data_IF_312247588715
#
_entry.id   IF_312247588715
#
_cell.length_a   1.000
_cell.length_b   1.000
_cell.length_c   1.000
_cell.angle_alpha   90.00
_cell.angle_beta   90.00
_cell.angle_gamma   90.00
#
_symmetry.space_group_name_H-M   'P 1'
#
loop_
_entity.id
_entity.type
_entity.pdbx_description
1 polymer ?
#
# COMPACT_ATOMS: atom_id res chain seq x y z
N UNK A 1 15.02 -17.10 11.49
CA UNK A 1 14.58 -15.69 11.18
C UNK A 1 12.93 -15.56 10.23
N UNK A 2 11.91 -14.46 10.99
CA UNK A 2 10.65 -15.05 9.84
C UNK A 2 10.78 -15.01 8.64
N UNK A 3 10.17 -15.35 7.76
CA UNK A 3 9.47 -15.24 6.18
C UNK A 3 8.32 -14.64 6.07
N UNK A 4 8.01 -13.32 5.28
CA UNK A 4 6.82 -13.03 4.75
C UNK A 4 6.59 -12.96 3.43
N UNK A 5 5.54 -14.09 2.85
CA UNK A 5 5.16 -13.96 2.02
C UNK A 5 3.76 -13.14 1.70
N UNK A 6 4.00 -12.90 0.14
CA UNK A 6 2.67 -12.19 -0.29
C UNK A 6 1.60 -13.54 -0.96
N UNK A 7 0.51 -13.33 -0.54
CA UNK A 7 -0.55 -14.50 -1.05
C UNK A 7 -0.64 -13.54 -2.66
N UNK A 8 -0.66 -14.49 -3.79
CA UNK A 8 -0.44 -13.40 -5.29
C UNK A 8 -2.14 -13.47 -5.24
N UNK A 9 -2.94 -14.31 -5.45
CA UNK A 9 -4.19 -13.87 -6.04
C UNK A 9 -5.33 -13.61 -4.90
N UNK A 10 -5.54 -12.41 -4.90
CA UNK A 10 -6.47 -11.52 -4.07
C UNK A 10 -7.82 -11.40 -4.38
N UNK A 11 -8.89 -11.81 -3.83
CA UNK A 11 -10.23 -11.74 -4.32
C UNK A 11 -10.74 -10.42 -4.46
N UNK A 12 -11.63 -10.26 -5.75
CA UNK A 12 -12.24 -9.51 -6.24
C UNK A 12 -13.47 -8.61 -5.81
N UNK A 13 -14.29 -9.77 -4.98
CA UNK A 13 -15.49 -9.74 -4.46
C UNK A 13 -15.56 -8.93 -2.92
N UNK A 14 -16.76 -8.65 -2.57
CA UNK A 14 -17.18 -8.45 -1.42
C UNK A 14 -17.10 -9.60 -0.60
N UNK A 15 -17.57 -10.70 -0.90
CA UNK A 15 -18.05 -11.98 -0.43
C UNK A 15 -16.68 -12.49 -0.06
N UNK A 16 -15.44 -12.37 -0.86
CA UNK A 16 -14.02 -13.17 -0.75
C UNK A 16 -13.10 -12.28 0.63
N UNK A 17 -13.71 -11.02 0.40
CA UNK A 17 -13.30 -9.87 1.67
C UNK A 17 -13.62 -10.78 2.81
N UNK A 18 -15.05 -11.13 3.26
CA UNK A 18 -15.95 -11.72 4.21
C UNK A 18 -15.09 -13.12 4.62
N UNK A 19 -15.44 -14.08 3.17
CA UNK A 19 -14.86 -15.71 3.30
C UNK A 19 -13.21 -15.59 3.94
N UNK A 20 -12.27 -14.86 3.56
CA UNK A 20 -10.72 -14.66 4.06
C UNK A 20 -10.89 -14.07 5.33
N UNK A 21 -11.41 -13.11 5.96
CA UNK A 21 -11.40 -12.80 7.65
C UNK A 21 -12.43 -13.75 8.23
N UNK A 22 -13.68 -14.44 7.67
CA UNK A 22 -13.86 -15.55 8.34
C UNK A 22 -12.65 -16.46 8.61
N UNK A 23 -12.19 -17.17 7.88
CA UNK A 23 -11.33 -18.46 7.37
C UNK A 23 -9.88 -17.72 8.55
N UNK A 24 -9.49 -16.68 8.81
CA UNK A 24 -8.24 -16.85 8.92
C UNK A 24 -8.36 -16.52 10.96
N UNK A 25 -9.61 -16.12 11.18
CA UNK A 25 -10.57 -15.84 12.55
C UNK A 25 -10.82 -17.24 12.97
N UNK A 26 -11.20 -18.22 12.32
CA UNK A 26 -11.91 -19.65 12.92
C UNK A 26 -10.78 -19.89 13.75
N UNK A 27 -11.29 -20.63 14.90
CA UNK A 27 -10.85 -21.77 16.04
C UNK A 27 -11.45 -22.38 14.86
N UNK A 28 -9.97 -23.63 14.51
CA UNK A 28 -10.17 -24.75 13.90
C UNK A 28 -10.48 -25.86 14.98
N UNK A 29 -11.47 -27.08 14.78
CA UNK A 29 -11.73 -27.83 15.67
C UNK A 29 -10.48 -28.53 16.30
N UNK A 30 -9.05 -28.68 15.48
CA UNK A 30 -8.23 -29.23 15.85
C UNK A 30 -7.39 -28.31 16.89
N UNK A 31 -7.54 -26.80 16.38
CA UNK A 31 -6.63 -25.73 17.12
C UNK A 31 -7.15 -24.85 18.28
N UNK A 32 -6.18 -24.98 19.45
CA UNK A 32 -7.12 -24.40 20.38
C UNK A 32 -7.15 -23.31 20.40
N UNK A 33 -5.93 -22.04 19.72
CA UNK A 33 -5.67 -20.90 19.94
C UNK A 33 -5.44 -20.37 18.62
N UNK A 34 -6.13 -19.25 18.01
CA UNK A 34 -6.29 -18.14 17.24
C UNK A 34 -6.05 -16.95 17.91
N UNK A 35 -5.31 -16.19 17.89
CA UNK A 35 -5.19 -14.50 18.60
C UNK A 35 -5.59 -14.16 17.07
N UNK A 36 -5.95 -13.01 17.75
CA UNK A 36 -6.67 -11.95 16.53
C UNK A 36 -6.67 -10.68 17.20
N UNK A 37 -6.11 -9.56 16.28
CA UNK A 37 -6.23 -8.23 16.13
C UNK A 37 -6.64 -7.53 15.31
N UNK A 38 -6.87 -6.64 15.15
CA UNK A 38 -7.36 -5.37 14.48
C UNK A 38 -6.17 -3.87 14.83
N UNK A 39 -5.51 -3.60 13.35
CA UNK A 39 -4.60 -2.95 13.54
C UNK A 39 -5.20 -1.67 12.97
N UNK A 40 -5.69 -0.22 13.21
CA UNK A 40 -6.74 0.06 13.05
C UNK A 40 -8.28 -0.02 12.49
N UNK A 41 -8.30 -1.11 13.16
CA UNK A 41 -9.44 -2.32 12.95
C UNK A 41 -10.07 -2.66 14.34
N UNK A 42 -11.89 -2.31 14.27
CA UNK A 42 -12.03 -3.46 15.63
C UNK A 42 -11.54 -5.07 15.63
N UNK A 43 -10.94 -5.52 16.43
CA UNK A 43 -10.09 -6.86 16.47
C UNK A 43 -12.01 -8.33 16.27
N UNK A 44 -13.04 -7.92 16.54
CA UNK A 44 -13.65 -8.41 16.06
C UNK A 44 -14.36 -8.54 14.38
N UNK A 45 -14.20 -9.91 13.72
CA UNK A 45 -14.31 -10.05 12.39
C UNK A 45 -15.55 -9.15 11.56
N UNK A 46 -16.70 -9.11 12.42
CA UNK A 46 -18.08 -8.36 11.39
C UNK A 46 -17.58 -7.36 11.63
N UNK A 47 -17.10 -6.61 12.48
CA UNK A 47 -16.58 -5.11 12.49
C UNK A 47 -15.52 -4.72 11.65
N UNK A 48 -14.67 -5.53 11.75
CA UNK A 48 -13.39 -5.11 10.65
C UNK A 48 -14.11 -4.98 9.40
N UNK A 49 -14.84 -6.18 8.99
CA UNK A 49 -14.74 -6.02 7.88
C UNK A 49 -16.00 -4.94 7.31
N UNK A 50 -16.86 -4.31 8.15
CA UNK A 50 -18.25 -3.25 7.92
C UNK A 50 -17.04 -2.33 7.77
N UNK A 51 -16.03 -1.98 8.67
CA UNK A 51 -14.96 -0.85 8.61
C UNK A 51 -14.57 -0.66 7.30
N UNK A 52 -13.86 -1.89 7.11
CA UNK A 52 -13.18 -1.95 6.07
C UNK A 52 -13.86 -1.84 4.41
N UNK A 53 -15.59 -1.96 4.13
CA UNK A 53 -15.85 -1.68 3.66
C UNK A 53 -16.60 -0.59 3.76
N UNK A 54 -16.79 0.25 4.87
CA UNK A 54 -17.14 1.43 4.87
C UNK A 54 -16.01 2.53 3.77
N UNK A 55 -14.79 2.16 4.85
CA UNK A 55 -13.47 2.90 3.56
C UNK A 55 -13.85 2.86 2.41
N UNK A 56 -14.15 1.57 1.99
CA UNK A 56 -14.17 1.47 0.29
C UNK A 56 -15.28 1.86 -0.09
N UNK A 57 -16.59 2.65 0.50
CA UNK A 57 -17.74 3.32 -0.18
C UNK A 57 -17.73 4.65 -0.09
N UNK A 58 -16.98 5.04 0.75
CA UNK A 58 -16.34 6.46 0.98
C UNK A 58 -15.27 7.21 0.08
N UNK A 59 -14.35 6.32 -0.05
CA UNK A 59 -13.30 6.42 -1.54
C UNK A 59 -13.89 6.12 -2.80
N UNK A 60 -14.88 5.94 -2.75
CA UNK A 60 -15.88 4.84 -4.46
C UNK A 60 -14.54 3.99 -4.87
N UNK A 61 -14.39 3.06 -3.76
CA UNK A 61 -13.38 1.40 -4.37
C UNK A 61 -13.74 0.34 -3.54
N UNK A 62 -15.24 0.04 -4.00
CA UNK A 62 -15.97 -0.92 -3.64
C UNK A 62 -15.37 -2.02 -5.00
N UNK A 63 -14.87 -2.10 -6.23
CA UNK A 63 -14.81 -2.84 -7.00
C UNK A 63 -13.06 -3.21 -7.42
N UNK A 64 -12.85 -4.00 -7.75
CA UNK A 64 -11.59 -4.98 -7.89
C UNK A 64 -11.00 -5.70 -6.55
N UNK A 65 -9.36 -5.62 -6.64
CA UNK A 65 -8.84 -6.47 -5.35
C UNK A 65 -9.25 -5.64 -4.25
N UNK A 66 -10.64 -6.31 -3.09
CA UNK A 66 -10.43 -6.03 -1.69
C UNK A 66 -9.79 -5.74 -0.66
N UNK A 67 -8.53 -6.64 -0.64
CA UNK A 67 -7.39 -6.72 0.12
C UNK A 67 -6.33 -7.12 -0.13
N UNK A 68 -5.51 -7.24 0.62
CA UNK A 68 -3.71 -7.62 0.58
C UNK A 68 -3.66 -8.47 1.36
N UNK A 69 -3.10 -9.73 1.25
CA UNK A 69 -2.73 -11.32 2.39
C UNK A 69 -1.46 -11.47 2.12
N UNK A 70 -0.83 -11.25 3.27
CA UNK A 70 0.46 -11.57 3.95
C UNK A 70 0.46 -12.92 4.66
N UNK A 71 1.19 -13.88 5.02
CA UNK A 71 1.59 -14.90 5.92
C UNK A 71 2.86 -14.55 5.93
N UNK A 72 3.30 -14.47 7.65
CA UNK A 72 4.54 -14.62 8.52
C UNK A 72 4.77 -15.72 8.60
N UNK A 73 5.93 -16.66 8.54
CA UNK A 73 6.07 -17.95 9.31
C UNK A 73 7.35 -17.50 9.83
N UNK A 74 6.98 -18.62 10.77
CA UNK A 74 8.55 -18.96 11.70
C UNK A 74 8.86 -20.36 12.00
N UNK A 75 9.75 -20.49 11.69
CA UNK A 75 10.85 -21.84 11.93
C UNK A 75 10.00 -22.60 13.30
N UNK A 76 10.26 -23.67 13.65
CA UNK A 76 10.43 -24.49 14.87
C UNK A 76 11.35 -24.05 15.36
N UNK A 77 12.42 -24.08 14.94
CA UNK A 77 14.05 -23.73 15.47
C UNK A 77 13.88 -22.10 16.38
N UNK A 78 13.22 -20.78 15.59
CA UNK A 78 13.01 -19.85 16.24
C UNK A 78 12.01 -19.96 17.92
N UNK A 79 11.75 -21.05 17.78
CA UNK A 79 11.62 -21.65 19.65
C UNK A 79 10.37 -20.12 20.15
N UNK A 80 9.76 -19.77 19.57
CA UNK A 80 9.01 -18.56 19.60
C UNK A 80 7.52 -18.79 19.91
N UNK A 81 6.49 -18.09 20.72
CA UNK A 81 5.49 -18.44 20.95
C UNK A 81 4.48 -17.83 20.14
N UNK A 82 3.35 -18.43 20.12
CA UNK A 82 2.06 -17.65 19.52
C UNK A 82 1.98 -15.81 19.75
N UNK A 83 1.61 -15.67 21.08
CA UNK A 83 1.87 -14.56 21.93
C UNK A 83 3.07 -13.13 20.86
N UNK A 84 4.00 -14.33 21.52
CA UNK A 84 5.01 -13.48 20.76
C UNK A 84 5.32 -12.79 19.79
N UNK A 85 4.85 -13.97 18.56
CA UNK A 85 4.94 -14.30 17.18
C UNK A 85 3.66 -12.94 16.68
N UNK A 86 2.84 -13.06 18.10
CA UNK A 86 1.23 -11.76 17.74
C UNK A 86 1.91 -10.86 18.04
N UNK A 87 2.54 -10.25 18.94
CA UNK A 87 2.91 -8.95 19.28
C UNK A 87 3.93 -8.46 18.37
N UNK A 88 4.69 -9.26 17.56
CA UNK A 88 5.61 -8.62 16.67
C UNK A 88 4.61 -8.50 15.32
N UNK A 89 3.85 -8.98 15.12
CA UNK A 89 3.29 -8.98 13.84
C UNK A 89 2.09 -7.54 13.74
N UNK A 90 1.70 -7.34 15.50
CA UNK A 90 0.54 -6.28 15.47
C UNK A 90 2.21 -5.02 15.18
N UNK A 91 3.24 -4.84 15.72
CA UNK A 91 4.26 -3.74 15.44
C UNK A 91 4.22 -3.45 13.86
N UNK A 92 4.46 -4.83 13.06
CA UNK A 92 4.80 -4.92 12.07
C UNK A 92 3.79 -4.39 11.12
N UNK A 93 2.77 -4.45 11.99
CA UNK A 93 1.55 -4.03 10.59
C UNK A 93 1.37 -2.53 11.05
N UNK A 94 1.44 -2.08 12.25
CA UNK A 94 1.69 -0.58 12.64
C UNK A 94 2.78 0.32 11.96
N UNK A 95 3.78 0.04 12.00
CA UNK A 95 4.93 0.56 11.05
C UNK A 95 4.80 0.25 9.53
N UNK A 96 4.21 -1.18 8.76
CA UNK A 96 4.30 -1.26 7.61
C UNK A 96 2.84 -0.59 6.98
N UNK A 97 2.00 -1.02 7.52
CA UNK A 97 0.78 -0.59 6.97
C UNK A 97 -0.20 0.76 7.48
N UNK A 98 -0.56 0.92 9.18
CA UNK A 98 -1.33 1.67 9.59
C UNK A 98 -0.17 2.94 9.14
N UNK A 99 0.77 3.18 9.42
CA UNK A 99 1.80 4.22 9.09
C UNK A 99 1.78 4.95 8.16
N UNK A 100 1.40 3.71 6.83
CA UNK A 100 1.29 4.54 5.57
C UNK A 100 -0.41 4.57 5.10
N UNK A 101 -1.42 4.60 6.07
CA UNK A 101 -2.79 5.31 5.63
C UNK A 101 -3.58 3.56 5.86
N UNK A 102 -3.03 2.24 5.97
CA UNK A 102 -3.79 1.11 5.55
C UNK A 102 -3.85 -0.01 6.54
N UNK A 103 -5.43 -0.11 6.97
CA UNK A 103 -5.71 -1.00 8.21
C UNK A 103 -5.33 -2.09 7.77
N UNK A 104 -5.05 -2.90 8.86
CA UNK A 104 -5.15 -4.24 8.68
C UNK A 104 -5.85 -5.17 9.93
N UNK A 105 -6.07 -6.46 9.67
CA UNK A 105 -6.47 -7.72 10.65
C UNK A 105 -5.72 -8.30 10.56
N UNK A 106 -5.29 -9.03 11.81
CA UNK A 106 -4.20 -9.56 12.33
C UNK A 106 -4.63 -11.19 12.83
N UNK A 107 -4.01 -12.16 12.43
CA UNK A 107 -4.18 -13.40 13.01
C UNK A 107 -3.38 -14.39 13.18
N UNK A 108 -2.70 -14.87 13.99
CA UNK A 108 -1.97 -15.53 14.48
C UNK A 108 -2.39 -17.41 14.66
N UNK A 109 -1.72 -18.20 14.08
CA UNK A 109 -2.07 -19.17 14.48
C UNK A 109 -1.00 -20.36 14.84
N UNK A 110 -1.33 -20.82 15.83
CA UNK A 110 -0.50 -22.40 16.07
C UNK A 110 -0.98 -23.90 16.24
N UNK A 111 -1.73 -23.70 15.24
CA UNK A 111 -2.20 -24.78 14.91
C UNK A 111 -1.58 -26.30 13.69
N UNK A 112 0.11 -25.90 13.35
CA UNK A 112 0.71 -27.03 12.62
C UNK A 112 1.79 -26.85 13.65
N UNK A 113 2.81 -27.29 13.08
CA UNK A 113 4.32 -27.51 13.26
C UNK A 113 5.07 -26.25 12.96
N UNK A 114 4.37 -25.74 12.77
CA UNK A 114 4.96 -23.64 12.80
C UNK A 114 3.60 -22.82 13.23
N UNK A 115 4.51 -21.56 13.70
CA UNK A 115 3.06 -20.75 13.89
C UNK A 115 3.84 -19.67 13.12
N UNK A 116 2.28 -19.33 12.34
CA UNK A 116 2.57 -18.01 11.49
C UNK A 116 0.99 -17.25 11.53
N UNK A 117 1.57 -15.52 11.05
CA UNK A 117 0.52 -15.13 11.70
C UNK A 117 -0.30 -14.69 9.89
N UNK A 118 -1.66 -14.35 9.90
CA UNK A 118 -2.02 -13.73 8.38
C UNK A 118 -2.50 -12.16 9.09
N UNK A 119 -1.89 -11.86 7.43
CA UNK A 119 -2.09 -10.13 7.61
C UNK A 119 -3.31 -9.97 6.27
N UNK A 120 -4.27 -9.43 7.08
CA UNK A 120 -5.20 -8.98 5.63
C UNK A 120 -5.51 -7.41 6.24
N UNK A 121 -4.89 -6.79 5.00
CA UNK A 121 -4.28 -5.51 4.62
C UNK A 121 -5.97 -4.88 3.89
N UNK A 122 -6.43 -4.22 4.40
CA UNK A 122 -7.28 -3.17 3.46
C UNK A 122 -6.50 -2.54 2.11
N UNK A 123 -6.91 -2.41 1.27
CA UNK A 123 -6.01 -2.08 0.07
C UNK A 123 -6.20 -0.63 -0.12
N UNK A 124 -7.09 0.24 0.27
CA UNK A 124 -7.55 1.34 -0.04
C UNK A 124 -7.49 2.13 1.14
N UNK A 125 -5.86 3.21 1.12
CA UNK A 125 -6.20 4.41 2.42
C UNK A 125 -7.20 4.81 3.12
N UNK A 126 -7.55 4.27 4.41
CA UNK A 126 -8.40 5.07 4.72
C UNK A 126 -8.14 7.02 4.59
N UNK A 127 -6.60 7.41 4.80
CA UNK A 127 -6.30 9.09 4.88
C UNK A 127 -6.93 9.51 3.22
N UNK A 128 -6.25 9.05 2.24
CA UNK A 128 -6.59 9.67 0.93
C UNK A 128 -7.70 8.87 -0.54
N UNK A 129 -8.03 7.29 0.15
CA UNK A 129 -8.49 6.86 -0.77
C UNK A 129 -7.51 5.90 -2.10
N UNK A 130 -6.51 6.47 -1.85
CA UNK A 130 -5.13 5.64 -2.70
C UNK A 130 -5.03 4.24 -2.86
N UNK A 131 -5.23 3.08 -3.46
CA UNK A 131 -5.32 1.62 -3.37
C UNK A 131 -3.10 1.67 -2.89
N UNK A 132 -3.27 0.49 -2.59
CA UNK A 132 -1.92 -0.26 -1.90
C UNK A 132 -1.28 -0.51 -3.31
N UNK A 133 -0.12 -0.29 -3.65
CA UNK A 133 1.08 -0.09 -4.84
C UNK A 133 2.43 -1.23 -3.68
N UNK A 134 2.34 -1.94 -4.45
CA UNK A 134 3.63 -3.33 -4.07
C UNK A 134 4.53 -2.58 -4.43
N UNK A 135 5.80 -2.30 -4.19
CA UNK A 135 6.87 -1.01 -4.72
C UNK A 135 7.46 -3.10 -5.42
N UNK A 136 7.85 -2.81 -6.76
CA UNK A 136 8.60 -4.09 -7.24
C UNK A 136 9.98 -3.64 -6.51
N UNK A 137 11.08 -4.39 -6.69
CA UNK A 137 12.46 -4.02 -6.29
C UNK A 137 13.20 -2.99 -7.47
N UNK A 138 12.54 -3.08 -8.34
CA UNK A 138 13.16 -1.67 -9.46
C UNK A 138 12.06 -0.20 -8.80
N UNK A 139 10.97 -0.54 -8.62
CA UNK A 139 10.67 0.77 -7.77
C UNK A 139 11.35 1.39 -7.03
N UNK A 140 11.97 0.65 -5.97
CA UNK A 140 12.04 0.90 -4.27
C UNK A 140 13.87 1.06 -4.97
N UNK A 141 14.72 0.65 -5.79
CA UNK A 141 16.01 0.93 -6.40
C UNK A 141 15.71 2.49 -7.16
N UNK A 142 14.67 2.74 -7.68
CA UNK A 142 14.08 3.85 -8.47
C UNK A 142 13.69 4.93 -7.01
N UNK A 143 13.14 4.76 -6.17
CA UNK A 143 12.91 5.84 -4.90
C UNK A 143 13.73 6.08 -4.26
N UNK A 144 14.90 5.20 -4.24
CA UNK A 144 16.21 5.45 -3.28
C UNK A 144 17.14 5.89 -4.59
N UNK A 145 17.16 6.22 -5.93
CA UNK A 145 18.09 7.12 -6.65
C UNK A 145 17.30 8.27 -6.45
N UNK A 146 15.90 8.25 -6.76
CA UNK A 146 15.30 9.78 -6.32
C UNK A 146 15.43 10.40 -5.52
N UNK A 147 15.47 9.65 -4.11
CA UNK A 147 15.96 10.15 -2.73
C UNK A 147 17.19 10.52 -2.39
N UNK A 148 17.88 10.04 -3.25
CA UNK A 148 19.87 10.44 -3.07
C UNK A 148 19.67 11.71 -4.12
N UNK A 149 19.08 11.54 -5.06
CA UNK A 149 19.13 13.29 -6.04
C UNK A 149 18.82 13.85 -5.33
N UNK A 150 17.25 13.74 -5.05
CA UNK A 150 16.77 15.27 -4.31
C UNK A 150 17.74 15.89 -3.40
N UNK A 151 18.43 15.20 -2.41
CA UNK A 151 19.82 15.26 -1.54
C UNK A 151 20.59 15.26 -2.04
N UNK A 152 21.24 15.21 -3.46
CA UNK A 152 22.25 15.83 -3.74
C UNK A 152 23.70 14.63 -3.86
N UNK A 153 23.23 13.81 -2.89
CA UNK A 153 24.24 12.38 -2.92
C UNK A 153 24.54 11.77 -3.98
N UNK A 154 24.41 11.98 -5.55
CA UNK A 154 24.08 11.16 -5.97
C UNK A 154 25.72 11.13 -6.89
N UNK A 155 26.60 10.36 -7.19
CA UNK A 155 28.23 10.41 -7.92
C UNK A 155 28.03 10.74 -9.25
N UNK A 156 29.01 11.16 -9.91
CA UNK A 156 29.04 12.00 -11.01
C UNK A 156 29.03 10.70 -11.74
N UNK A 157 29.36 9.58 -11.68
CA UNK A 157 29.08 8.00 -12.52
C UNK A 157 27.49 7.60 -12.57
N UNK A 158 26.78 7.69 -12.08
CA UNK A 158 25.72 7.03 -11.66
C UNK A 158 24.49 7.62 -12.86
N UNK A 159 24.30 6.61 -13.81
CA UNK A 159 23.15 6.75 -14.48
C UNK A 159 21.81 7.77 -14.33
N UNK A 160 21.20 9.09 -15.16
CA UNK A 160 20.15 9.71 -14.73
C UNK A 160 18.73 8.42 -14.73
N UNK A 161 18.24 8.89 -14.28
CA UNK A 161 16.77 7.75 -14.16
C UNK A 161 16.00 7.63 -15.65
N UNK A 162 16.17 8.30 -16.61
CA UNK A 162 15.34 8.47 -18.40
C UNK A 162 16.22 6.96 -19.00
N UNK A 163 17.51 6.41 -17.91
CA UNK A 163 17.84 4.92 -18.52
C UNK A 163 17.57 3.90 -18.17
N UNK A 164 16.89 4.34 -16.98
CA UNK A 164 16.33 2.86 -16.57
C UNK A 164 15.28 2.54 -17.24
N UNK A 165 15.03 0.97 -17.41
CA UNK A 165 14.28 0.28 -18.47
C UNK A 165 13.34 0.77 -17.61
N UNK A 166 11.81 1.59 -18.63
CA UNK A 166 10.33 1.44 -18.50
C UNK A 166 9.85 0.51 -17.85
N UNK A 167 9.46 0.19 -16.54
CA UNK A 167 7.85 -0.39 -15.89
C UNK A 167 7.04 0.87 -16.25
N UNK A 168 5.37 0.05 -16.71
CA UNK A 168 4.16 0.73 -16.66
C UNK A 168 4.18 1.88 -15.09
N UNK A 169 5.10 2.06 -13.94
CA UNK A 169 4.92 2.53 -12.95
C UNK A 169 5.49 3.87 -13.97
N UNK A 170 6.67 3.90 -14.09
CA UNK A 170 7.64 4.73 -14.94
C UNK A 170 6.99 5.62 -15.52
N UNK A 171 5.80 4.86 -16.71
CA UNK A 171 5.49 5.87 -17.59
C UNK A 171 4.38 7.11 -16.57
N UNK A 172 3.84 6.24 -15.52
CA UNK A 172 3.09 7.26 -13.98
C UNK A 172 3.69 8.45 -14.01
N UNK A 173 4.91 8.08 -13.27
CA UNK A 173 6.24 9.37 -12.91
C UNK A 173 6.34 10.08 -14.14
N UNK A 174 6.79 9.64 -15.40
CA UNK A 174 7.47 10.09 -16.68
C UNK A 174 5.94 11.02 -17.14
N UNK A 175 4.78 10.38 -16.72
CA UNK A 175 3.71 11.19 -17.52
C UNK A 175 3.22 12.48 -16.30
N UNK A 176 3.58 12.50 -15.22
CA UNK A 176 3.67 13.31 -14.14
C UNK A 176 4.09 14.44 -14.50
N UNK A 177 5.87 14.33 -15.03
CA UNK A 177 6.67 15.07 -15.15
C UNK A 177 6.25 16.25 -16.65
N UNK A 178 5.72 15.01 -17.91
CA UNK A 178 5.50 15.65 -18.75
C UNK A 178 4.53 16.44 -18.91
N UNK A 179 2.87 16.35 -17.87
CA UNK A 179 2.18 16.87 -17.83
C UNK A 179 2.57 18.54 -16.83
N UNK A 180 3.37 18.30 -15.97
CA UNK A 180 3.62 19.30 -15.15
C UNK A 180 4.44 20.23 -16.14
N UNK A 181 5.46 19.97 -17.09
CA UNK A 181 6.18 20.69 -18.19
C UNK A 181 5.11 21.08 -19.51
N UNK A 182 3.95 20.22 -19.43
CA UNK A 182 2.95 20.60 -21.16
C UNK A 182 2.08 21.65 -20.04
N UNK A 183 1.81 21.48 -18.24
CA UNK A 183 0.98 22.78 -17.88
C UNK A 183 1.79 23.47 -17.62
N UNK A 184 3.21 23.74 -17.28
CA UNK A 184 4.23 25.03 -17.57
C UNK A 184 3.86 25.88 -18.81
N UNK A 185 4.41 24.82 -20.02
CA UNK A 185 4.27 25.77 -21.13
C UNK A 185 2.91 26.13 -21.78
N UNK A 186 1.56 25.61 -21.42
CA UNK A 186 0.18 26.13 -21.19
C UNK A 186 -0.14 27.31 -20.14
N UNK A 187 0.41 27.33 -19.25
CA UNK A 187 0.63 28.67 -18.12
C UNK A 187 1.30 29.44 -18.72
N UNK A 188 2.69 29.39 -19.05
CA UNK A 188 3.17 30.40 -20.30
C UNK A 188 2.93 31.04 -21.49
N UNK A 189 2.02 30.19 -22.13
CA UNK A 189 1.64 30.39 -23.37
C UNK A 189 -0.02 31.59 -23.15
N UNK A 190 -0.59 30.85 -22.17
CA UNK A 190 -1.54 32.13 -21.38
C UNK A 190 -1.27 33.17 -20.96
N UNK A 191 -0.38 32.98 -20.19
CA UNK A 191 0.08 34.50 -19.57
C UNK A 191 0.78 35.53 -20.65
N UNK A 192 1.35 34.94 -21.79
CA UNK A 192 1.42 35.59 -22.95
C UNK A 192 0.57 36.03 -23.52
N UNK A 193 -0.37 35.08 -23.88
CA UNK A 193 -1.66 35.86 -24.74
C UNK A 193 -2.25 36.69 -23.61
N UNK A 194 -2.51 36.63 -22.28
CA UNK A 194 -3.14 37.42 -21.28
C UNK A 194 -1.97 38.92 -21.85
N UNK A 195 -0.61 38.79 -21.89
CA UNK A 195 0.06 40.23 -21.17
C UNK A 195 -0.83 40.99 -23.03
N UNK A 196 -0.32 39.96 -24.02
CA UNK A 196 -0.61 40.79 -25.45
C UNK A 196 -2.10 41.67 -25.52
N UNK A 197 -3.10 40.68 -24.74
CA UNK A 197 -4.75 41.09 -25.03
C UNK A 197 -4.26 42.56 -24.02
N UNK A 198 -3.63 42.72 -22.88
CA UNK A 198 -4.14 43.86 -22.35
C UNK A 198 -3.38 44.80 -22.65
N UNK A 199 -1.95 45.02 -23.44
CA UNK A 199 -1.59 45.73 -23.90
C UNK A 199 -2.37 46.11 -25.11
N UNK A 200 -3.16 45.48 -26.03
CA UNK A 200 -4.01 46.00 -27.15
C UNK A 200 -5.02 46.61 -26.75
N UNK A 201 -5.22 46.43 -24.98
CA UNK A 201 -6.85 47.23 -24.25
C UNK A 201 -5.92 48.75 -24.22
N UNK A 202 -4.87 48.67 -23.31
CA UNK A 202 -3.95 50.07 -23.23
C UNK A 202 -4.01 50.94 -24.11
N UNK A 203 -3.92 50.21 -25.28
CA UNK A 203 -3.11 51.20 -26.88
C UNK A 203 -4.39 51.55 -27.25
N UNK A 204 -5.65 51.39 -26.70
CA UNK A 204 -6.76 51.69 -27.55
C UNK A 204 -7.67 52.56 -26.60
N UNK A 205 -7.21 52.83 -25.38
CA UNK A 205 -7.55 54.39 -24.38
C UNK A 205 -6.58 55.29 -24.11
#
# INVERSE_FOLDING_TARGET
MPILKSIGEVGKSVGSLKAVLDYVSRKDKKTEKVITSGVGLDPNVDKAFSEIMYNKRVHNKVNGKMYKHYIQSYSPEDNITAEKAHEIAIKFAEENFLARGFKCYVATHSDKDHIHTHFIMDNVSFENGLKYVELSESDLKRKQYKERYEKGELKKNERPLENLKKSSDDIAFFLDIKELKKAKKVLTYIIKVCIRVMKKVLYRM
#
